data_IF_935754811229
#
_entry.id   IF_935754811229
#
_cell.length_a   1.000
_cell.length_b   1.000
_cell.length_c   1.000
_cell.angle_alpha   90.00
_cell.angle_beta   90.00
_cell.angle_gamma   90.00
#
_symmetry.space_group_name_H-M   'P 1'
#
loop_
_entity.id
_entity.type
_entity.pdbx_description
1 polymer ?
#
# COMPACT_ATOMS: atom_id res chain seq x y z
N UNK A 1 -0.16 15.71 -18.67
CA UNK A 1 -1.14 15.19 -17.83
C UNK A 1 -0.85 16.19 -16.40
N UNK A 2 -1.85 17.00 -15.59
CA UNK A 2 -1.70 18.35 -14.70
C UNK A 2 -1.76 17.03 -13.83
N UNK A 3 -1.02 17.46 -12.50
CA UNK A 3 -0.79 17.21 -11.00
C UNK A 3 -1.97 18.23 -10.41
N UNK A 4 -2.95 17.51 -10.20
CA UNK A 4 -3.82 18.74 -9.59
C UNK A 4 -4.07 18.04 -8.06
N UNK A 5 -3.46 17.17 -7.52
CA UNK A 5 -2.86 17.16 -5.89
C UNK A 5 -2.04 16.02 -5.70
N UNK A 6 -1.30 16.31 -5.16
CA UNK A 6 -0.46 14.96 -4.42
C UNK A 6 -0.13 15.44 -2.75
N UNK A 7 0.16 14.39 -2.35
CA UNK A 7 -0.13 13.89 -0.87
C UNK A 7 1.04 12.79 -0.86
N UNK A 8 1.99 12.60 0.15
CA UNK A 8 2.67 11.54 0.04
C UNK A 8 3.29 11.78 1.66
N UNK A 9 3.63 10.52 2.01
CA UNK A 9 4.19 10.03 3.43
C UNK A 9 5.22 8.69 3.12
N UNK A 10 6.06 9.22 3.97
CA UNK A 10 6.80 8.10 4.47
C UNK A 10 6.40 7.19 5.53
N UNK A 11 6.22 5.69 5.91
CA UNK A 11 5.59 5.12 7.28
C UNK A 11 6.85 4.54 7.49
N UNK A 12 7.19 4.82 8.83
CA UNK A 12 8.38 3.54 9.64
C UNK A 12 7.69 2.60 9.98
N UNK A 13 9.09 1.77 10.18
CA UNK A 13 8.54 0.43 10.47
C UNK A 13 8.89 0.40 11.99
N UNK A 14 8.49 -0.33 12.81
CA UNK A 14 7.50 -0.61 14.08
C UNK A 14 9.16 -1.07 14.74
N UNK A 15 9.59 -2.16 13.76
CA UNK A 15 10.87 -2.90 14.29
C UNK A 15 12.18 -1.93 14.18
N UNK A 16 12.54 -1.97 13.17
CA UNK A 16 14.11 -0.88 12.72
C UNK A 16 13.99 0.83 12.61
N UNK A 17 12.84 1.32 13.22
CA UNK A 17 12.56 2.43 12.45
C UNK A 17 12.66 3.41 11.07
N UNK A 18 13.35 2.34 10.07
CA UNK A 18 13.67 2.60 8.67
C UNK A 18 12.07 2.81 8.40
N UNK A 19 12.33 3.31 6.93
CA UNK A 19 10.88 3.33 6.39
C UNK A 19 11.40 2.59 5.65
N UNK A 20 9.60 2.09 5.86
CA UNK A 20 8.94 0.46 4.88
C UNK A 20 8.38 0.84 3.94
N UNK A 21 7.96 1.81 4.00
CA UNK A 21 6.92 2.23 2.79
C UNK A 21 6.70 3.63 2.69
N UNK A 22 6.97 4.28 1.02
CA UNK A 22 6.17 5.26 0.73
C UNK A 22 5.19 5.08 -0.14
N UNK A 23 4.08 6.35 0.62
CA UNK A 23 2.84 6.10 0.36
C UNK A 23 2.85 7.62 -0.43
N UNK A 24 2.19 7.66 -1.79
CA UNK A 24 1.67 8.76 -2.96
C UNK A 24 -0.04 8.63 -3.16
N UNK A 25 -0.53 9.63 -2.53
CA UNK A 25 -1.73 9.92 -3.31
C UNK A 25 -1.77 10.76 -4.59
N UNK A 26 -1.79 10.73 -5.99
CA UNK A 26 -2.07 11.50 -6.95
C UNK A 26 -4.00 12.03 -7.70
N UNK A 27 -3.87 12.97 -7.84
CA UNK A 27 -4.98 13.14 -8.55
C UNK A 27 -4.28 14.05 -9.62
N UNK A 28 -4.60 13.68 -10.76
CA UNK A 28 -4.30 14.02 -12.33
C UNK A 28 -5.11 14.78 -13.28
N UNK A 29 -5.32 15.21 -13.95
CA UNK A 29 -6.22 15.52 -15.52
C UNK A 29 -5.39 14.85 -16.47
N UNK A 30 -5.93 14.86 -16.91
CA UNK A 30 -5.72 14.00 -18.81
C UNK A 30 -6.93 14.45 -19.49
N UNK A 31 -6.37 15.58 -20.85
CA UNK A 31 -7.48 15.89 -21.81
C UNK A 31 -8.12 14.76 -22.17
N UNK A 32 -7.38 13.44 -22.62
CA UNK A 32 -8.34 11.99 -22.57
C UNK A 32 -9.00 11.36 -21.85
N UNK A 33 -8.52 11.15 -20.61
CA UNK A 33 -9.34 10.25 -19.40
C UNK A 33 -10.24 11.07 -18.73
N UNK A 34 -10.16 12.20 -18.56
CA UNK A 34 -10.90 13.58 -17.26
C UNK A 34 -9.39 12.95 -16.25
N UNK A 35 -10.25 13.11 -15.27
CA UNK A 35 -9.58 12.86 -13.56
C UNK A 35 -8.96 11.61 -13.53
N UNK A 36 -7.75 11.30 -13.12
CA UNK A 36 -7.25 9.96 -12.62
C UNK A 36 -6.80 10.04 -11.33
N UNK A 37 -7.24 9.12 -10.55
CA UNK A 37 -6.78 9.51 -9.10
C UNK A 37 -5.93 7.62 -9.04
N UNK A 38 -4.78 8.11 -8.14
CA UNK A 38 -3.71 6.76 -7.92
C UNK A 38 -2.99 6.88 -6.85
N UNK A 39 -2.57 5.52 -5.60
CA UNK A 39 -2.27 5.60 -5.11
C UNK A 39 -0.75 4.82 -5.78
N UNK A 40 0.59 5.46 -4.98
CA UNK A 40 1.36 4.52 -5.42
C UNK A 40 2.04 4.45 -3.71
N UNK A 41 2.03 2.98 -4.08
CA UNK A 41 3.46 2.29 -2.86
C UNK A 41 5.02 2.06 -3.00
N UNK A 42 5.52 2.53 -2.27
CA UNK A 42 7.14 2.25 -3.07
C UNK A 42 7.70 1.79 -1.62
N UNK A 43 8.74 0.88 -2.30
CA UNK A 43 9.97 0.24 -0.88
C UNK A 43 9.64 -0.56 -0.20
N UNK A 44 7.87 -1.07 -0.56
CA UNK A 44 7.83 -2.36 -0.26
C UNK A 44 8.28 -3.56 -0.80
N UNK A 45 7.32 -3.92 -1.40
CA UNK A 45 7.37 -4.93 -2.96
C UNK A 45 7.20 -4.88 -4.05
N UNK A 46 8.69 -3.47 -4.30
CA UNK A 46 8.89 -3.09 -5.30
C UNK A 46 7.66 -1.34 -5.30
N UNK A 47 7.87 -0.66 -6.25
CA UNK A 47 7.18 0.19 -6.48
C UNK A 47 5.63 0.17 -7.53
N UNK A 48 4.41 0.03 -6.78
CA UNK A 48 2.95 -0.51 -6.93
C UNK A 48 2.37 0.74 -7.54
N UNK A 49 1.29 0.65 -8.49
CA UNK A 49 0.50 2.21 -9.30
C UNK A 49 -0.81 1.32 -9.10
N UNK A 50 -1.74 1.59 -8.50
CA UNK A 50 -3.27 1.36 -8.07
C UNK A 50 -4.04 2.43 -8.80
N UNK A 51 -4.72 1.91 -9.66
CA UNK A 51 -5.69 3.30 -9.88
C UNK A 51 -7.21 2.76 -9.02
N UNK A 52 -7.18 4.71 -8.28
CA UNK A 52 -8.45 4.51 -7.82
C UNK A 52 -9.54 5.30 -8.21
N UNK A 53 -10.81 4.79 -7.77
CA UNK A 53 -11.75 5.11 -8.24
C UNK A 53 -11.71 6.63 -7.59
N UNK A 54 -12.43 8.09 -8.20
CA UNK A 54 -12.38 9.44 -7.75
C UNK A 54 -13.08 9.30 -6.45
N UNK A 55 -14.50 8.07 -6.46
CA UNK A 55 -15.05 8.38 -5.13
C UNK A 55 -14.50 8.28 -3.62
N UNK A 56 -13.35 7.48 -3.99
CA UNK A 56 -12.49 6.84 -2.76
C UNK A 56 -10.91 7.82 -2.34
N UNK A 57 -10.77 8.67 -3.26
CA UNK A 57 -9.83 9.74 -2.99
C UNK A 57 -9.80 10.34 -1.84
N UNK A 58 -10.90 11.14 -1.39
CA UNK A 58 -10.90 12.40 -0.19
C UNK A 58 -10.83 11.35 1.48
N UNK A 59 -11.89 9.89 0.80
CA UNK A 59 -11.74 8.95 2.04
C UNK A 59 -10.31 8.67 2.29
N UNK A 60 -9.35 7.76 1.17
CA UNK A 60 -8.12 7.18 1.07
C UNK A 60 -7.33 8.42 1.93
N UNK A 61 -7.60 9.72 1.41
CA UNK A 61 -6.61 10.90 1.90
C UNK A 61 -6.21 11.22 3.23
N UNK A 62 -7.92 11.62 4.15
CA UNK A 62 -8.23 11.25 5.55
C UNK A 62 -7.83 10.02 5.80
N UNK A 63 -7.60 8.75 5.62
CA UNK A 63 -7.47 7.53 6.28
C UNK A 63 -5.72 8.02 6.64
N UNK A 64 -5.14 8.40 5.67
CA UNK A 64 -3.73 8.59 5.26
C UNK A 64 -3.39 9.69 5.99
N UNK A 65 -3.88 10.62 6.34
CA UNK A 65 -3.34 11.64 7.11
C UNK A 65 -3.46 11.08 8.86
N UNK A 66 -4.69 10.76 9.13
CA UNK A 66 -4.85 9.49 10.44
C UNK A 66 -3.96 8.43 10.31
N UNK A 67 -3.23 8.02 9.55
CA UNK A 67 -3.07 6.67 9.69
C UNK A 67 -3.55 5.41 9.66
N UNK A 68 -4.95 5.49 9.49
CA UNK A 68 -5.85 4.35 9.60
C UNK A 68 -5.46 3.18 9.03
N UNK A 69 -4.12 2.85 8.84
CA UNK A 69 -4.22 1.61 7.86
C UNK A 69 -5.15 0.41 7.87
N UNK A 70 -5.29 0.24 9.11
CA UNK A 70 -6.84 -0.81 8.76
C UNK A 70 -7.90 -1.02 7.96
N UNK A 71 -8.10 0.95 7.54
CA UNK A 71 -9.33 1.54 6.81
C UNK A 71 -9.14 1.61 5.62
N UNK A 72 -7.51 1.38 5.03
CA UNK A 72 -7.28 1.60 4.08
C UNK A 72 -7.39 0.26 3.44
N UNK A 73 -6.83 -0.10 4.69
CA UNK A 73 -7.23 -2.56 4.24
C UNK A 73 -7.92 -2.68 3.92
N UNK A 74 -9.52 -2.43 4.13
CA UNK A 74 -10.91 -2.34 4.59
C UNK A 74 -11.63 -1.98 3.12
N UNK A 75 -10.43 -1.18 2.20
CA UNK A 75 -10.62 -0.73 0.67
C UNK A 75 -9.81 -1.52 -0.20
N UNK A 76 -8.96 -1.79 0.01
CA UNK A 76 -8.24 -2.95 -0.73
C UNK A 76 -6.58 -3.43 -0.06
N UNK A 77 -6.62 -4.24 0.27
CA UNK A 77 -5.87 -4.91 1.09
C UNK A 77 -4.51 -4.69 0.69
N UNK A 78 -4.13 -4.18 -0.53
CA UNK A 78 -2.62 -4.38 -0.68
C UNK A 78 -2.08 -2.55 -0.69
N UNK A 79 -3.72 -1.66 -0.66
CA UNK A 79 -3.26 -0.11 -0.03
C UNK A 79 -2.47 0.21 0.92
N UNK A 80 -1.90 -0.85 2.14
CA UNK A 80 -1.55 -1.23 2.69
C UNK A 80 -0.65 -2.66 3.42
N UNK A 81 -0.41 -2.57 2.08
CA UNK A 81 0.41 -4.52 2.29
C UNK A 81 1.12 -4.41 3.50
N UNK A 82 2.28 -3.46 3.57
CA UNK A 82 2.95 -3.24 5.12
C UNK A 82 2.54 -3.22 5.76
N UNK A 83 1.44 -3.08 6.56
CA UNK A 83 0.30 -3.08 7.84
C UNK A 83 -0.08 -4.21 8.22
N UNK A 84 0.30 -4.73 9.20
CA UNK A 84 -0.34 -5.87 9.98
C UNK A 84 -1.75 -5.45 10.53
N UNK A 85 -2.99 -5.40 10.61
CA UNK A 85 -4.47 -5.31 10.81
C UNK A 85 -4.07 -5.93 12.60
N UNK A 86 -3.82 -7.48 13.04
CA UNK A 86 -3.62 -7.70 14.03
C UNK A 86 -2.77 -7.34 14.88
N UNK A 87 -1.33 -6.70 14.80
CA UNK A 87 -0.75 -6.46 15.52
C UNK A 87 -0.98 -4.60 15.81
N UNK A 88 -1.59 -4.00 14.82
CA UNK A 88 -1.51 -2.58 14.61
C UNK A 88 -0.28 -1.63 14.18
N UNK A 89 0.74 -2.53 13.27
CA UNK A 89 2.13 -2.28 13.34
C UNK A 89 2.37 -2.25 11.50
N UNK A 90 2.89 -1.43 11.30
CA UNK A 90 3.49 -1.64 10.01
C UNK A 90 5.30 -2.17 9.77
N UNK A 91 5.47 -2.80 8.97
CA UNK A 91 6.83 -3.67 9.04
C UNK A 91 7.26 -3.47 7.76
N UNK A 92 8.65 -3.37 7.44
CA UNK A 92 9.65 -3.14 5.59
C UNK A 92 9.24 -4.36 5.73
N UNK A 93 9.58 -4.90 4.38
CA UNK A 93 9.62 -6.09 3.84
C UNK A 93 11.17 -6.84 4.12
N UNK A 94 11.99 -6.39 4.78
CA UNK A 94 12.85 -7.29 5.44
C UNK A 94 12.72 -7.72 6.62
N UNK A 95 11.47 -7.56 7.35
CA UNK A 95 10.76 -8.18 8.99
C UNK A 95 9.59 -8.80 8.69
N UNK A 96 8.76 -8.71 7.25
CA UNK A 96 7.91 -9.72 6.85
C UNK A 96 8.44 -11.16 6.24
N UNK A 97 8.80 -12.32 6.97
CA UNK A 97 8.73 -13.36 6.51
C UNK A 97 8.13 -13.81 5.33
N UNK A 98 8.95 -13.66 3.90
CA UNK A 98 8.12 -13.67 2.78
C UNK A 98 7.80 -15.09 2.09
N UNK A 99 7.04 -15.63 1.36
CA UNK A 99 6.73 -17.06 0.34
C UNK A 99 6.09 -16.37 -0.74
N UNK A 100 6.88 -16.52 -1.88
CA UNK A 100 6.21 -16.33 -3.05
C UNK A 100 5.92 -17.72 -3.75
N UNK A 101 4.48 -17.39 -3.97
CA UNK A 101 3.80 -18.65 -4.42
C UNK A 101 3.41 -18.99 -5.41
N UNK A 102 4.01 -19.92 -6.44
CA UNK A 102 3.36 -20.02 -7.82
C UNK A 102 2.05 -21.49 -8.33
N UNK A 103 1.63 -20.86 -8.86
CA UNK A 103 0.38 -21.74 -9.55
C UNK A 103 0.52 -21.74 -10.88
N UNK A 104 0.97 -22.98 -11.48
CA UNK A 104 1.03 -23.59 -12.93
C UNK A 104 1.91 -23.48 -14.01
N UNK A 105 3.16 -23.03 -12.48
CA UNK A 105 4.33 -22.16 -13.26
C UNK A 105 4.20 -20.35 -13.45
N UNK A 106 2.71 -20.10 -13.17
CA UNK A 106 3.09 -18.77 -12.77
C UNK A 106 2.99 -18.06 -11.41
N UNK A 107 3.80 -16.49 -11.55
CA UNK A 107 3.40 -15.85 -9.99
C UNK A 107 1.45 -15.53 -9.87
N UNK A 108 1.35 -16.03 -8.75
CA UNK A 108 -0.16 -16.36 -8.12
C UNK A 108 0.22 -14.96 -6.79
N UNK A 109 1.41 -14.98 -5.85
CA UNK A 109 0.90 -14.25 -4.74
C UNK A 109 2.03 -14.13 -3.84
N UNK A 110 2.57 -13.55 -3.34
CA UNK A 110 3.32 -13.09 -2.16
C UNK A 110 2.53 -13.15 -0.76
N UNK A 111 3.05 -14.25 0.12
CA UNK A 111 2.63 -14.45 1.39
C UNK A 111 3.76 -13.50 2.12
N UNK A 112 3.13 -13.32 3.56
CA UNK A 112 3.92 -12.49 4.58
C UNK A 112 3.72 -12.80 5.69
N UNK A 113 4.79 -13.19 6.46
CA UNK A 113 4.04 -13.21 7.87
C UNK A 113 4.97 -12.26 8.56
N UNK A 114 4.22 -11.85 9.59
CA UNK A 114 4.51 -10.39 10.51
C UNK A 114 5.41 -11.21 11.42
N UNK A 115 6.79 -10.01 12.18
CA UNK A 115 7.38 -10.75 13.18
C UNK A 115 6.20 -11.23 14.44
N UNK A 116 5.33 -10.96 14.89
CA UNK A 116 4.38 -11.65 16.14
C UNK A 116 3.39 -12.90 14.78
N UNK A 117 3.93 -13.32 13.60
CA UNK A 117 3.18 -14.67 13.15
C UNK A 117 1.88 -14.43 13.21
N UNK A 118 1.78 -13.43 12.59
CA UNK A 118 0.54 -13.58 11.99
C UNK A 118 0.82 -13.11 10.27
N UNK A 119 0.11 -13.92 9.48
CA UNK A 119 0.22 -14.39 8.19
C UNK A 119 -0.90 -13.49 7.57
N UNK A 120 -0.62 -13.01 6.32
CA UNK A 120 -1.52 -12.46 5.16
C UNK A 120 -0.83 -12.34 3.95
N UNK A 121 -1.79 -12.26 2.59
CA UNK A 121 -1.35 -12.05 1.58
C UNK A 121 -0.36 -10.92 1.34
N UNK A 122 0.95 -10.24 0.96
CA UNK A 122 1.18 -9.08 0.49
C UNK A 122 1.09 -8.14 -0.68
N UNK A 123 0.76 -9.20 -1.80
CA UNK A 123 0.51 -8.91 -3.41
C UNK A 123 -0.19 -9.91 -4.09
N UNK A 124 -0.57 -9.78 -4.95
CA UNK A 124 -0.82 -10.43 -6.17
C UNK A 124 -0.49 -9.89 -7.67
#
# INVERSE_FOLDING_TARGET
MIVLHKKSKNIPCDVCGNNCAKIVLLKEFSLLRGTVCSLLIKGFIGDTKYAIKKSNFNTLLQYFEKEAFEKIQDIDQEYASFYCKECKKCYCTEHWTRQVVYEDGFYDETRGICPNGHEKRLDD
#
